data_IF_343527255715
#
_entry.id   IF_343527255715
#
_cell.length_a   1.000
_cell.length_b   1.000
_cell.length_c   1.000
_cell.angle_alpha   90.00
_cell.angle_beta   90.00
_cell.angle_gamma   90.00
#
_symmetry.space_group_name_H-M   'P 1'
#
loop_
_entity.id
_entity.type
_entity.pdbx_description
1 polymer ?
#
# COMPACT_ATOMS: atom_id res chain seq x y z
N UNK A 1 36.30 33.92 48.98
CA UNK A 1 36.55 32.94 47.76
C UNK A 1 37.39 31.65 48.27
N UNK A 2 36.74 30.18 47.75
CA UNK A 2 37.58 29.27 47.81
C UNK A 2 37.69 28.58 45.95
N UNK A 3 39.10 27.89 46.02
CA UNK A 3 39.07 26.77 45.04
C UNK A 3 38.29 25.75 45.23
N UNK A 4 37.21 25.99 44.16
CA UNK A 4 36.49 24.36 44.20
C UNK A 4 37.11 23.30 43.37
N UNK A 5 37.72 22.04 43.70
CA UNK A 5 38.42 20.85 42.69
C UNK A 5 36.82 19.77 42.20
N UNK A 6 36.50 20.31 41.24
CA UNK A 6 35.49 19.83 40.42
C UNK A 6 35.64 18.59 39.83
N UNK A 7 35.02 17.43 39.98
CA UNK A 7 35.39 15.92 39.36
C UNK A 7 33.93 15.67 38.66
N UNK A 8 33.86 15.51 37.59
CA UNK A 8 32.63 15.91 36.76
C UNK A 8 31.61 14.66 37.03
N UNK A 9 30.46 14.51 37.54
CA UNK A 9 30.18 12.90 36.95
C UNK A 9 30.39 11.87 37.80
N UNK A 10 31.76 12.31 38.92
CA UNK A 10 31.94 11.07 40.01
C UNK A 10 31.01 11.33 41.74
N UNK A 11 30.77 12.75 41.96
CA UNK A 11 30.10 13.04 42.92
C UNK A 11 31.16 13.52 44.57
N UNK A 12 32.51 13.52 43.70
CA UNK A 12 33.63 13.31 44.73
C UNK A 12 34.29 14.75 44.40
N UNK A 13 33.43 15.92 44.29
CA UNK A 13 33.89 17.47 44.18
C UNK A 13 34.29 17.84 45.70
N UNK A 14 35.33 18.76 46.05
CA UNK A 14 35.48 18.71 47.09
C UNK A 14 36.50 20.34 46.73
N UNK A 15 36.32 20.87 48.36
CA UNK A 15 37.13 21.97 48.74
C UNK A 15 38.53 21.73 49.30
N UNK A 16 38.53 20.39 49.47
CA UNK A 16 40.15 20.09 50.43
C UNK A 16 40.88 19.84 49.38
N UNK A 17 42.11 20.45 49.79
CA UNK A 17 43.47 20.28 48.09
C UNK A 17 43.76 18.97 48.20
N UNK A 18 43.92 18.38 49.49
CA UNK A 18 44.53 17.24 49.59
C UNK A 18 43.49 15.64 49.36
N UNK A 19 42.22 16.18 49.66
CA UNK A 19 41.50 15.19 48.35
C UNK A 19 41.61 15.04 47.23
N UNK A 20 41.19 16.35 46.67
CA UNK A 20 41.49 16.58 45.57
C UNK A 20 42.69 16.59 44.81
N UNK A 21 44.14 16.07 45.50
CA UNK A 21 45.37 15.82 45.06
C UNK A 21 45.40 13.91 44.94
N UNK A 22 44.25 13.68 45.67
CA UNK A 22 44.58 12.31 46.13
C UNK A 22 43.35 11.64 44.52
N UNK A 23 42.19 11.98 44.54
CA UNK A 23 41.57 12.29 43.48
C UNK A 23 42.28 12.61 41.79
N UNK A 24 43.25 13.15 42.20
CA UNK A 24 43.99 13.44 40.59
C UNK A 24 44.92 12.68 40.72
N UNK A 25 45.80 12.15 41.54
CA UNK A 25 46.98 11.20 41.67
C UNK A 25 45.99 9.45 41.28
N UNK A 26 44.67 9.19 41.95
CA UNK A 26 43.77 7.90 41.18
C UNK A 26 43.65 8.44 39.56
N UNK A 27 43.61 9.30 38.81
CA UNK A 27 43.69 9.33 37.52
C UNK A 27 42.22 9.90 37.20
N UNK A 28 41.83 10.30 38.05
CA UNK A 28 40.51 11.33 37.81
C UNK A 28 40.60 13.13 37.40
N UNK A 29 40.17 13.01 36.14
CA UNK A 29 40.37 14.94 35.71
C UNK A 29 39.53 15.50 36.63
N UNK A 30 40.43 16.71 36.85
CA UNK A 30 39.67 17.78 37.83
C UNK A 30 39.76 19.09 36.94
N UNK A 31 39.02 19.97 37.41
CA UNK A 31 38.53 21.55 36.59
C UNK A 31 38.83 22.27 38.53
N UNK A 32 39.58 23.36 38.45
CA UNK A 32 39.66 24.32 39.20
C UNK A 32 38.73 25.48 39.06
N UNK A 33 37.75 25.65 40.08
CA UNK A 33 37.16 26.62 39.83
C UNK A 33 37.22 27.52 41.22
N UNK A 34 37.02 29.20 41.12
CA UNK A 34 37.61 29.95 42.34
C UNK A 34 35.50 30.36 42.33
N UNK A 35 35.29 30.08 43.62
CA UNK A 35 33.65 29.85 44.11
C UNK A 35 33.67 30.71 45.37
N UNK A 36 32.32 31.83 45.62
CA UNK A 36 32.27 32.27 47.15
C UNK A 36 31.55 30.81 47.57
N UNK A 37 31.89 31.13 48.94
CA UNK A 37 31.32 29.98 49.81
C UNK A 37 31.00 30.07 50.74
N UNK A 38 29.35 30.12 51.48
CA UNK A 38 28.73 30.59 52.44
C UNK A 38 28.68 29.67 53.32
N UNK A 39 28.67 30.03 54.79
CA UNK A 39 28.07 29.38 56.30
C UNK A 39 26.85 28.66 55.67
N UNK A 40 26.70 27.61 56.17
CA UNK A 40 25.26 27.21 56.57
C UNK A 40 24.19 28.16 57.40
N UNK A 41 25.11 28.62 58.42
CA UNK A 41 24.12 29.80 59.28
C UNK A 41 23.99 30.56 58.43
N UNK A 42 24.67 31.19 57.43
CA UNK A 42 23.79 32.44 56.41
C UNK A 42 23.26 31.67 55.33
N UNK A 43 22.75 30.62 54.94
CA UNK A 43 22.17 29.60 54.16
C UNK A 43 20.58 29.51 54.99
N UNK A 44 20.78 29.39 56.42
CA UNK A 44 19.60 29.35 56.82
C UNK A 44 18.88 30.61 57.50
N UNK A 45 19.55 31.66 57.75
CA UNK A 45 19.21 33.06 57.74
C UNK A 45 18.07 33.41 56.82
N UNK A 46 17.73 33.18 55.95
CA UNK A 46 16.55 33.16 55.42
C UNK A 46 15.78 32.26 55.12
N UNK A 47 15.79 31.12 55.72
CA UNK A 47 14.64 30.05 55.77
C UNK A 47 14.00 30.31 56.42
N UNK A 48 13.01 30.48 56.39
CA UNK A 48 11.64 30.91 57.21
C UNK A 48 11.05 29.41 57.75
N UNK A 49 11.18 27.90 57.40
CA UNK A 49 10.71 27.38 57.85
C UNK A 49 10.46 26.98 59.20
N UNK A 50 9.49 27.15 59.97
CA UNK A 50 9.91 26.75 61.22
C UNK A 50 9.88 25.35 61.85
N UNK A 51 9.90 24.37 61.10
CA UNK A 51 10.82 23.22 61.57
C UNK A 51 11.39 22.42 60.56
N UNK A 52 12.86 21.53 60.90
CA UNK A 52 13.74 21.28 59.77
C UNK A 52 13.31 19.46 60.77
N UNK A 53 13.05 18.83 59.67
CA UNK A 53 12.87 17.60 60.40
C UNK A 53 14.36 16.72 59.85
N UNK A 54 15.03 16.98 58.55
CA UNK A 54 15.57 16.60 58.37
C UNK A 54 17.09 17.19 57.56
N UNK A 55 18.61 16.93 57.81
CA UNK A 55 19.78 17.92 57.17
C UNK A 55 20.45 16.77 57.01
N UNK A 56 21.20 16.25 55.88
CA UNK A 56 21.96 15.61 55.01
C UNK A 56 23.09 16.84 55.17
N UNK A 57 24.97 15.83 55.33
CA UNK A 57 26.05 16.69 55.18
C UNK A 57 26.45 15.34 54.83
N UNK A 58 27.06 16.08 53.50
CA UNK A 58 28.06 15.14 52.48
C UNK A 58 28.58 16.42 51.73
N UNK A 59 30.50 16.66 52.24
CA UNK A 59 31.04 17.43 51.36
C UNK A 59 32.19 17.31 51.32
N UNK A 60 32.68 15.90 50.93
CA UNK A 60 34.28 15.54 50.37
C UNK A 60 34.95 16.10 51.55
N UNK A 61 34.67 15.77 53.20
CA UNK A 61 36.01 16.21 53.67
C UNK A 61 35.73 17.54 54.76
N UNK A 62 34.63 18.05 54.29
CA UNK A 62 34.49 19.87 54.88
C UNK A 62 33.41 19.66 56.02
N UNK A 63 33.11 18.08 56.44
CA UNK A 63 31.93 17.98 57.18
C UNK A 63 31.96 18.81 58.91
N UNK A 64 33.33 18.99 59.13
CA UNK A 64 33.92 20.03 60.34
C UNK A 64 33.13 21.26 60.50
N UNK A 65 33.63 21.78 59.20
CA UNK A 65 33.57 23.24 58.73
C UNK A 65 32.50 23.39 58.47
N UNK A 66 31.45 22.36 58.12
CA UNK A 66 29.70 22.53 58.15
C UNK A 66 29.28 22.69 59.28
N UNK A 67 29.62 22.44 60.52
CA UNK A 67 28.95 21.86 61.94
C UNK A 67 29.50 22.84 62.33
N UNK A 68 30.43 23.32 62.38
CA UNK A 68 31.41 25.04 63.42
C UNK A 68 30.59 26.04 62.65
N UNK A 69 29.92 26.19 61.48
CA UNK A 69 29.64 26.91 60.78
C UNK A 69 27.53 27.81 61.75
N UNK A 70 27.30 26.35 62.13
CA UNK A 70 26.17 25.50 62.28
C UNK A 70 25.22 25.95 63.60
N UNK A 71 24.63 27.06 63.75
CA UNK A 71 24.10 27.07 65.30
C UNK A 71 22.44 26.22 65.31
N UNK A 72 23.31 25.15 65.79
CA UNK A 72 22.06 24.01 66.02
C UNK A 72 20.95 23.98 67.41
N UNK A 73 21.12 25.63 67.79
CA UNK A 73 19.97 26.07 68.80
C UNK A 73 19.26 26.93 68.09
N UNK A 74 19.54 27.69 66.44
CA UNK A 74 18.35 27.61 66.00
C UNK A 74 17.70 27.30 64.76
N UNK A 75 19.02 26.91 64.61
CA UNK A 75 18.63 25.78 63.11
C UNK A 75 18.56 24.47 63.85
N UNK A 76 17.03 23.80 64.41
CA UNK A 76 17.33 22.57 65.15
C UNK A 76 16.57 21.00 64.09
N UNK A 77 17.19 20.49 63.03
CA UNK A 77 17.24 19.65 62.49
C UNK A 77 16.64 18.53 63.56
N UNK A 78 15.68 17.77 62.99
CA UNK A 78 15.12 16.53 64.14
C UNK A 78 16.16 14.96 63.70
N UNK A 79 16.33 15.42 62.42
CA UNK A 79 17.51 14.08 62.45
C UNK A 79 18.65 14.75 61.98
N UNK A 80 19.90 14.46 61.54
CA UNK A 80 20.91 15.10 61.06
C UNK A 80 21.89 13.72 60.44
N UNK A 81 22.10 13.27 59.30
CA UNK A 81 22.97 12.58 58.65
C UNK A 81 24.19 13.20 57.86
N UNK A 82 24.90 12.33 58.34
CA UNK A 82 26.49 12.88 58.17
C UNK A 82 27.46 11.97 57.52
N UNK A 83 28.26 12.13 56.65
CA UNK A 83 28.85 11.12 55.64
C UNK A 83 30.44 11.03 56.99
N UNK A 84 30.59 9.68 57.35
CA UNK A 84 31.30 9.20 58.34
C UNK A 84 32.53 8.69 58.06
N UNK A 85 33.05 8.13 55.94
CA UNK A 85 33.78 7.69 55.53
C UNK A 85 34.68 8.26 54.93
N UNK A 86 35.88 8.45 54.91
CA UNK A 86 37.01 9.10 53.88
C UNK A 86 36.32 8.94 52.71
N UNK A 87 35.80 9.61 51.49
CA UNK A 87 36.18 9.45 50.13
C UNK A 87 36.43 8.35 49.65
N UNK A 88 35.25 7.44 48.94
CA UNK A 88 35.62 6.12 48.55
C UNK A 88 36.41 5.12 49.45
N UNK A 89 36.34 5.58 50.66
CA UNK A 89 36.83 4.24 52.05
C UNK A 89 35.65 4.01 52.49
N UNK A 90 36.09 3.04 53.36
CA UNK A 90 35.27 2.52 54.57
C UNK A 90 36.02 2.85 55.61
N UNK A 91 37.06 3.56 55.79
CA UNK A 91 37.63 4.20 56.61
C UNK A 91 37.33 5.41 57.47
N UNK A 92 36.68 5.18 58.45
CA UNK A 92 35.64 5.91 59.09
C UNK A 92 36.52 6.89 60.11
N UNK A 93 35.69 8.59 59.21
CA UNK A 93 36.39 9.94 59.69
C UNK A 93 35.81 10.52 60.73
N UNK A 94 35.00 10.13 61.04
CA UNK A 94 33.79 10.24 62.01
C UNK A 94 34.34 10.99 63.57
N UNK A 95 35.50 10.98 64.06
CA UNK A 95 36.11 11.99 65.05
C UNK A 95 36.63 13.14 64.84
N UNK A 96 36.44 13.50 63.74
CA UNK A 96 36.72 14.88 63.38
C UNK A 96 35.92 15.82 63.86
N UNK A 97 34.24 15.44 63.72
CA UNK A 97 33.00 16.25 63.88
C UNK A 97 32.22 15.76 64.81
N UNK A 98 32.27 14.34 65.16
CA UNK A 98 31.11 14.08 65.76
C UNK A 98 30.82 14.74 67.41
N UNK A 99 31.85 15.34 68.06
CA UNK A 99 31.78 15.90 69.34
C UNK A 99 30.94 17.32 69.13
N UNK A 100 30.82 17.93 67.88
CA UNK A 100 30.08 18.99 67.08
C UNK A 100 28.61 19.20 67.17
N UNK A 101 28.32 18.03 67.35
CA UNK A 101 27.14 17.01 67.03
C UNK A 101 26.65 16.56 68.32
N UNK A 102 27.05 16.00 69.18
CA UNK A 102 26.98 14.99 69.83
C UNK A 102 26.65 16.15 71.12
N UNK A 103 27.74 17.10 71.71
CA UNK A 103 27.78 18.39 72.27
C UNK A 103 26.63 19.42 72.51
N UNK A 104 25.89 19.30 71.17
CA UNK A 104 24.54 19.80 70.83
C UNK A 104 23.48 19.20 71.14
N UNK A 105 22.93 18.04 71.54
CA UNK A 105 21.96 17.48 72.30
C UNK A 105 21.84 16.64 71.14
N UNK A 106 22.20 15.95 70.64
CA UNK A 106 22.32 15.59 69.43
C UNK A 106 22.71 13.59 69.79
N UNK A 107 21.85 12.84 69.58
CA UNK A 107 22.62 10.81 69.71
C UNK A 107 22.56 10.42 68.78
N UNK A 108 23.54 9.53 68.51
CA UNK A 108 23.60 8.91 67.46
C UNK A 108 22.29 7.67 67.81
N UNK A 109 21.77 7.21 66.52
CA UNK A 109 20.86 6.08 66.00
C UNK A 109 20.98 5.41 66.13
N UNK A 110 21.96 5.33 64.60
CA UNK A 110 22.76 4.11 64.35
C UNK A 110 23.69 4.62 62.77
N UNK A 111 24.20 3.42 62.49
CA UNK A 111 25.58 3.93 61.60
C UNK A 111 25.16 2.79 60.35
N UNK A 112 25.51 2.95 59.72
CA UNK A 112 24.87 2.48 57.87
C UNK A 112 26.15 2.06 57.32
N UNK A 113 26.92 2.04 57.28
CA UNK A 113 28.86 1.74 56.92
C UNK A 113 29.11 2.95 55.87
N UNK A 114 28.62 3.99 56.15
CA UNK A 114 28.90 5.28 55.53
C UNK A 114 28.09 6.28 56.08
N UNK A 115 27.00 6.71 56.59
CA UNK A 115 26.30 7.80 56.95
C UNK A 115 26.12 7.50 58.34
N UNK A 116 26.46 8.09 59.68
CA UNK A 116 26.01 8.47 60.83
C UNK A 116 24.57 9.13 61.13
N UNK A 117 23.56 8.52 61.35
CA UNK A 117 22.35 9.22 61.99
C UNK A 117 22.52 9.35 63.20
N UNK A 118 22.15 11.19 63.21
CA UNK A 118 21.96 11.52 65.11
C UNK A 118 20.77 12.21 65.11
N UNK A 119 19.92 11.58 65.92
CA UNK A 119 18.55 12.31 66.18
C UNK A 119 18.70 13.52 67.92
N UNK A 120 18.01 14.82 67.56
CA UNK A 120 17.77 15.53 68.71
C UNK A 120 17.13 14.83 69.79
N UNK A 121 17.99 15.51 70.47
CA UNK A 121 17.17 14.51 72.01
C UNK A 121 15.67 14.87 72.60
N UNK A 122 15.37 16.31 72.04
CA UNK A 122 13.73 16.17 72.17
C UNK A 122 12.67 15.20 71.50
N UNK A 123 14.01 14.74 70.29
CA UNK A 123 12.67 13.80 69.70
C UNK A 123 13.62 12.78 69.52
N UNK A 124 13.61 11.84 70.81
CA UNK A 124 14.80 11.08 70.99
C UNK A 124 13.87 9.57 70.65
N UNK A 125 12.11 9.93 70.86
CA UNK A 125 11.56 8.45 70.22
C UNK A 125 11.69 8.15 68.82
N UNK A 126 11.94 9.19 68.07
CA UNK A 126 12.46 8.39 66.65
C UNK A 126 13.43 7.90 66.59
N UNK A 127 14.53 7.53 67.69
CA UNK A 127 16.02 6.64 67.49
C UNK A 127 15.07 5.08 66.88
N UNK A 128 14.62 4.56 67.99
CA UNK A 128 14.02 2.96 67.52
C UNK A 128 13.09 3.09 66.04
N UNK A 129 12.63 4.23 65.32
CA UNK A 129 12.16 4.21 64.41
C UNK A 129 13.17 4.22 63.29
N UNK A 130 14.59 4.43 63.79
CA UNK A 130 15.88 4.57 63.02
C UNK A 130 16.42 3.27 63.47
N UNK A 131 16.40 2.52 64.56
CA UNK A 131 17.31 1.41 65.26
C UNK A 131 17.95 0.62 63.95
N UNK A 132 17.37 0.48 63.05
CA UNK A 132 18.04 -0.71 61.69
C UNK A 132 17.76 0.23 60.59
N UNK A 133 18.89 0.27 59.38
CA UNK A 133 18.95 0.11 58.14
C UNK A 133 17.37 -0.38 57.30
N UNK A 134 17.76 0.34 56.29
CA UNK A 134 16.30 -0.36 55.53
C UNK A 134 16.71 -1.46 55.04
N UNK A 135 15.93 -2.87 55.73
CA UNK A 135 16.00 -4.08 54.99
C UNK A 135 15.16 -4.86 54.58
N UNK A 136 15.14 -6.41 54.68
CA UNK A 136 14.19 -7.02 53.93
C UNK A 136 12.84 -6.74 53.94
N UNK A 137 12.35 -6.48 54.90
CA UNK A 137 10.94 -5.56 55.45
C UNK A 137 10.38 -4.41 55.19
N UNK A 138 11.23 -3.77 54.02
CA UNK A 138 10.94 -2.16 53.90
C UNK A 138 10.52 -1.85 52.21
N UNK A 139 10.13 -3.27 51.47
CA UNK A 139 10.02 -2.85 50.03
C UNK A 139 10.70 -2.67 48.72
N UNK A 140 11.78 -2.14 49.43
CA UNK A 140 12.93 -1.05 49.03
C UNK A 140 13.35 -1.61 47.81
N UNK A 141 13.91 -0.70 46.72
CA UNK A 141 14.69 -1.39 45.78
C UNK A 141 15.84 -0.70 45.38
N UNK A 142 16.78 -1.24 45.11
CA UNK A 142 17.88 -1.04 44.62
C UNK A 142 17.72 0.08 43.52
N UNK A 143 18.52 0.86 43.04
CA UNK A 143 18.60 1.87 41.88
C UNK A 143 19.52 1.05 40.65
N UNK A 144 20.18 -0.37 40.61
CA UNK A 144 20.61 -0.98 39.73
C UNK A 144 19.47 -1.70 39.30
N UNK A 145 18.82 -2.30 40.02
CA UNK A 145 17.67 -3.24 39.90
C UNK A 145 16.17 -2.57 39.19
N UNK A 146 16.17 -1.71 40.04
CA UNK A 146 15.05 -0.59 39.55
C UNK A 146 15.38 -0.08 37.79
N UNK A 147 16.77 0.01 37.70
CA UNK A 147 17.30 0.82 36.23
C UNK A 147 17.46 -0.93 35.33
N UNK A 148 17.47 -1.96 35.79
CA UNK A 148 17.54 -2.78 35.25
C UNK A 148 16.13 -3.66 34.66
N UNK A 149 15.00 -3.31 35.76
CA UNK A 149 13.67 -3.56 35.80
C UNK A 149 13.14 -2.30 34.54
N UNK A 150 13.77 -1.21 34.43
CA UNK A 150 13.04 -0.35 33.50
C UNK A 150 13.32 -0.43 31.84
N UNK A 151 15.23 -1.14 32.42
CA UNK A 151 15.65 -1.45 30.92
C UNK A 151 14.88 -2.76 29.85
N UNK A 152 14.23 -3.56 30.83
CA UNK A 152 14.00 -5.14 31.04
C UNK A 152 12.46 -4.68 29.64
N UNK A 153 11.98 -3.44 30.84
CA UNK A 153 10.53 -3.22 30.15
C UNK A 153 10.88 -2.41 28.87
N UNK A 154 11.69 -1.73 28.77
CA UNK A 154 12.11 -1.17 27.65
C UNK A 154 12.47 -1.74 26.35
N UNK A 155 12.93 -2.98 26.32
CA UNK A 155 13.54 -3.86 26.12
C UNK A 155 12.63 -5.21 25.02
N UNK A 156 11.29 -5.29 26.00
CA UNK A 156 10.30 -5.66 26.04
C UNK A 156 9.00 -5.78 24.97
N UNK A 157 9.11 -4.23 24.97
CA UNK A 157 8.59 -3.47 24.38
C UNK A 157 8.88 -2.98 23.00
N UNK A 158 9.97 -2.93 22.66
CA UNK A 158 10.72 -2.56 21.38
C UNK A 158 10.89 -4.24 20.73
N UNK A 159 10.93 -5.47 20.99
CA UNK A 159 10.72 -7.07 20.86
C UNK A 159 9.71 -6.65 19.84
N UNK A 160 8.48 -6.82 21.03
CA UNK A 160 7.03 -6.75 21.03
C UNK A 160 6.95 -6.29 19.85
N UNK A 161 7.43 -4.80 19.09
CA UNK A 161 7.15 -3.87 18.22
C UNK A 161 7.94 -4.28 16.97
N UNK A 162 9.30 -4.93 16.85
CA UNK A 162 9.57 -5.17 16.18
C UNK A 162 9.20 -7.03 15.82
N UNK A 163 8.53 -7.89 16.38
CA UNK A 163 7.83 -8.98 16.38
C UNK A 163 6.92 -8.95 15.31
N UNK A 164 6.09 -7.32 15.70
CA UNK A 164 4.88 -6.91 15.15
C UNK A 164 5.10 -6.82 13.54
N UNK A 165 6.54 -6.01 13.28
CA UNK A 165 7.09 -5.47 11.90
C UNK A 165 7.20 -6.46 11.50
N UNK A 166 7.75 -7.65 11.88
CA UNK A 166 8.39 -9.03 11.38
C UNK A 166 6.70 -9.40 10.73
N UNK A 167 6.14 -9.99 11.12
CA UNK A 167 4.98 -10.13 10.82
C UNK A 167 3.59 -9.57 10.13
N UNK A 168 4.20 -8.37 9.94
CA UNK A 168 3.39 -7.53 8.92
C UNK A 168 3.72 -7.87 7.45
N UNK A 169 5.11 -7.93 7.49
CA UNK A 169 6.12 -8.14 6.91
C UNK A 169 6.10 -9.32 5.46
N UNK A 170 5.66 -10.47 6.69
CA UNK A 170 5.52 -11.79 6.11
C UNK A 170 4.16 -11.96 5.49
N UNK A 171 2.87 -11.39 6.11
CA UNK A 171 1.80 -11.31 5.45
C UNK A 171 1.86 -10.71 4.62
N UNK A 172 2.34 -9.22 4.21
CA UNK A 172 2.71 -9.10 2.71
C UNK A 172 3.55 -9.57 1.85
N UNK A 173 4.13 -9.95 2.05
CA UNK A 173 5.28 -11.02 1.04
C UNK A 173 4.16 -12.59 1.03
N UNK A 174 3.40 -12.69 2.02
CA UNK A 174 2.29 -13.95 1.27
C UNK A 174 1.41 -13.54 0.27
N UNK A 175 0.82 -11.73 0.67
CA UNK A 175 0.26 -11.57 -0.45
C UNK A 175 0.65 -11.14 -1.88
N UNK A 176 1.47 -10.78 -2.02
CA UNK A 176 2.24 -10.89 -3.08
C UNK A 176 2.73 -11.93 -3.82
N UNK A 177 3.23 -13.05 -3.30
CA UNK A 177 3.19 -14.56 -4.19
C UNK A 177 2.09 -14.58 -4.25
N UNK A 178 1.28 -14.67 -3.55
CA UNK A 178 -0.49 -15.15 -4.33
C UNK A 178 -0.60 -14.11 -5.25
N UNK A 179 -0.35 -13.10 -5.31
CA UNK A 179 -0.55 -12.23 -6.91
C UNK A 179 0.22 -12.66 -7.69
N UNK A 180 1.51 -13.01 -7.79
CA UNK A 180 2.46 -13.37 -8.23
C UNK A 180 1.85 -14.68 -8.98
N UNK A 181 1.23 -15.44 -8.06
CA UNK A 181 0.52 -16.81 -8.61
C UNK A 181 -0.89 -16.61 -9.52
N UNK A 182 -1.57 -15.69 -9.32
CA UNK A 182 -2.89 -15.14 -10.04
C UNK A 182 -2.29 -14.54 -11.61
N UNK A 183 -1.28 -13.81 -11.29
CA UNK A 183 -1.02 -13.07 -12.81
C UNK A 183 -0.08 -14.36 -13.41
N UNK A 184 0.56 -15.16 -13.06
CA UNK A 184 1.18 -16.72 -13.58
C UNK A 184 -0.46 -16.71 -14.47
N UNK A 185 -1.10 -17.35 -13.37
CA UNK A 185 -2.27 -18.14 -13.62
C UNK A 185 -3.46 -17.73 -15.09
N UNK A 186 -3.32 -16.39 -14.77
CA UNK A 186 -4.58 -15.32 -15.98
C UNK A 186 -3.24 -15.31 -17.40
N UNK A 187 -1.97 -15.03 -17.07
CA UNK A 187 -1.14 -15.02 -18.37
C UNK A 187 -1.35 -16.26 -19.46
N UNK A 188 -0.92 -17.66 -18.22
CA UNK A 188 -1.04 -19.03 -18.71
C UNK A 188 -2.62 -18.96 -19.58
N UNK A 189 -3.57 -18.33 -19.31
CA UNK A 189 -5.08 -18.87 -19.66
C UNK A 189 -4.96 -17.93 -20.82
N UNK A 190 -4.32 -16.06 -21.11
CA UNK A 190 -4.33 -15.36 -22.35
C UNK A 190 -3.66 -15.66 -23.26
N UNK A 191 -2.09 -16.74 -23.20
CA UNK A 191 -1.77 -17.21 -24.20
C UNK A 191 -2.39 -18.65 -24.49
N UNK A 192 -3.24 -19.42 -23.68
CA UNK A 192 -3.88 -20.30 -24.59
C UNK A 192 -5.25 -20.25 -25.40
N UNK A 193 -5.68 -18.71 -24.76
CA UNK A 193 -6.99 -18.09 -25.98
C UNK A 193 -6.02 -17.47 -26.77
N UNK A 194 -5.16 -16.63 -26.76
CA UNK A 194 -4.24 -16.60 -28.18
C UNK A 194 -4.13 -17.34 -29.08
N UNK A 195 -3.71 -18.37 -28.53
CA UNK A 195 -3.27 -19.83 -29.28
C UNK A 195 -4.25 -20.07 -30.12
N UNK A 196 -5.62 -20.26 -29.54
CA UNK A 196 -6.93 -20.45 -29.83
C UNK A 196 -7.33 -19.84 -31.13
N UNK A 197 -7.56 -18.74 -30.76
CA UNK A 197 -7.70 -17.41 -31.52
C UNK A 197 -6.90 -17.42 -32.77
N UNK A 198 -5.70 -17.84 -32.83
CA UNK A 198 -4.97 -18.17 -34.09
C UNK A 198 -5.04 -19.31 -34.93
N UNK A 199 -5.48 -20.26 -33.95
CA UNK A 199 -6.18 -21.43 -34.75
C UNK A 199 -7.11 -21.23 -35.30
N UNK A 200 -8.25 -20.59 -34.91
CA UNK A 200 -9.68 -19.96 -35.77
C UNK A 200 -9.18 -18.98 -36.80
N UNK A 201 -8.62 -18.01 -36.42
CA UNK A 201 -8.52 -17.29 -37.66
C UNK A 201 -7.65 -17.93 -38.53
N UNK A 202 -6.39 -18.96 -38.22
CA UNK A 202 -5.88 -19.84 -39.70
C UNK A 202 -6.92 -20.86 -40.52
N UNK A 203 -7.88 -21.15 -39.57
CA UNK A 203 -8.92 -22.05 -40.32
C UNK A 203 -9.89 -20.91 -41.20
N UNK A 204 -10.47 -20.00 -40.83
CA UNK A 204 -11.16 -18.81 -41.79
C UNK A 204 -10.34 -18.19 -42.82
N UNK A 205 -9.31 -18.08 -42.34
CA UNK A 205 -8.20 -17.79 -43.60
C UNK A 205 -8.49 -18.51 -44.99
N UNK A 206 -7.98 -20.59 -44.44
CA UNK A 206 -8.07 -21.69 -45.18
C UNK A 206 -9.52 -21.38 -45.98
N UNK A 207 -10.65 -21.51 -45.50
CA UNK A 207 -12.12 -20.88 -46.07
C UNK A 207 -12.02 -20.16 -46.96
N UNK A 208 -11.60 -19.08 -46.93
CA UNK A 208 -12.03 -18.05 -47.32
C UNK A 208 -10.74 -17.63 -48.66
N UNK A 209 -9.54 -18.79 -48.74
CA UNK A 209 -8.66 -19.43 -49.35
C UNK A 209 -9.43 -20.19 -50.72
N UNK A 210 -10.15 -20.93 -50.01
CA UNK A 210 -10.56 -22.05 -50.91
C UNK A 210 -11.76 -21.75 -51.69
N UNK A 211 -12.92 -20.84 -51.11
CA UNK A 211 -13.77 -20.03 -51.51
C UNK A 211 -13.79 -19.23 -52.96
N UNK A 212 -12.03 -18.56 -52.39
CA UNK A 212 -12.07 -17.57 -53.38
C UNK A 212 -11.15 -18.15 -54.80
N UNK A 213 -11.09 -19.48 -54.27
CA UNK A 213 -10.23 -20.34 -55.56
C UNK A 213 -11.55 -21.22 -56.60
N UNK A 214 -12.49 -21.33 -55.58
CA UNK A 214 -13.58 -21.97 -56.47
C UNK A 214 -14.53 -20.89 -57.15
N UNK A 215 -14.41 -19.82 -56.59
CA UNK A 215 -15.04 -18.63 -57.37
C UNK A 215 -14.21 -18.16 -58.86
N UNK A 216 -12.85 -18.12 -58.37
CA UNK A 216 -11.84 -18.23 -59.84
C UNK A 216 -12.50 -19.04 -60.65
N UNK A 217 -12.14 -20.25 -60.36
CA UNK A 217 -12.86 -21.22 -60.89
C UNK A 217 -13.80 -21.28 -61.91
N UNK A 218 -15.19 -21.14 -61.23
CA UNK A 218 -16.31 -20.54 -61.92
C UNK A 218 -16.03 -19.66 -62.89
N UNK A 219 -15.43 -18.31 -62.29
CA UNK A 219 -14.96 -17.27 -63.54
C UNK A 219 -14.41 -17.79 -64.50
N UNK A 220 -13.53 -18.68 -64.58
CA UNK A 220 -12.75 -19.02 -65.48
C UNK A 220 -13.61 -19.52 -66.50
N UNK A 221 -14.16 -21.12 -65.86
CA UNK A 221 -15.18 -21.62 -66.74
C UNK A 221 -16.39 -21.09 -67.62
N UNK A 222 -17.33 -19.99 -66.72
CA UNK A 222 -18.04 -18.74 -67.14
C UNK A 222 -17.01 -17.92 -68.57
N UNK A 223 -15.82 -17.69 -68.55
CA UNK A 223 -15.31 -17.17 -69.41
C UNK A 223 -14.84 -18.03 -70.84
N UNK A 224 -14.63 -19.11 -70.40
CA UNK A 224 -14.14 -20.48 -71.57
C UNK A 224 -16.33 -20.65 -72.43
N UNK A 225 -16.87 -20.83 -71.98
CA UNK A 225 -18.16 -21.01 -72.42
C UNK A 225 -18.20 -19.87 -73.21
N UNK A 226 -18.10 -18.70 -72.50
CA UNK A 226 -18.61 -17.15 -73.41
C UNK A 226 -17.56 -17.12 -74.69
N UNK A 227 -16.59 -17.56 -74.64
CA UNK A 227 -15.28 -17.64 -75.68
C UNK A 227 -15.96 -18.56 -76.68
N UNK A 228 -16.51 -19.99 -76.15
CA UNK A 228 -17.08 -20.83 -76.90
C UNK A 228 -18.18 -19.84 -77.64
N UNK A 229 -19.17 -19.67 -77.17
CA UNK A 229 -20.18 -18.50 -77.48
C UNK A 229 -19.67 -17.89 -78.81
N UNK A 230 -18.73 -17.24 -78.59
CA UNK A 230 -18.32 -15.91 -79.38
C UNK A 230 -17.67 -16.81 -81.18
N UNK A 231 -17.25 -17.92 -80.66
CA UNK A 231 -16.24 -18.16 -81.91
C UNK A 231 -17.61 -19.21 -82.36
N UNK A 232 -18.85 -19.73 -81.90
CA UNK A 232 -20.16 -20.53 -82.66
C UNK A 232 -20.52 -19.49 -83.74
N UNK A 233 -20.48 -18.26 -82.48
CA UNK A 233 -21.71 -16.65 -83.14
C UNK A 233 -20.67 -16.41 -84.39
N UNK A 234 -19.05 -16.61 -84.31
CA UNK A 234 -18.44 -16.34 -85.46
C UNK A 234 -18.34 -17.46 -86.48
N UNK A 235 -18.57 -18.71 -86.82
CA UNK A 235 -18.97 -19.60 -87.60
C UNK A 235 -20.03 -19.30 -88.04
N UNK A 236 -21.37 -19.12 -87.19
CA UNK A 236 -22.39 -18.64 -87.97
C UNK A 236 -22.97 -17.29 -88.41
N UNK A 237 -21.53 -16.65 -88.06
CA UNK A 237 -21.86 -15.44 -89.38
C UNK A 237 -20.93 -15.62 -90.56
N UNK A 238 -20.24 -16.46 -90.71
CA UNK A 238 -19.38 -17.43 -92.02
C UNK A 238 -20.93 -18.00 -92.53
N UNK A 239 -21.81 -18.96 -92.19
CA UNK A 239 -22.66 -19.22 -92.57
C UNK A 239 -24.00 -17.52 -93.04
N UNK A 240 -23.83 -17.26 -92.94
CA UNK A 240 -24.64 -15.79 -93.73
C UNK A 240 -24.42 -15.39 -94.84
N UNK A 241 -22.54 -15.49 -95.49
CA UNK A 241 -22.61 -15.18 -96.48
C UNK A 241 -22.85 -16.52 -97.78
N UNK A 242 -23.12 -17.54 -96.76
CA UNK A 242 -23.33 -18.37 -98.07
C UNK A 242 -25.07 -18.74 -97.82
N UNK A 243 -25.66 -18.25 -97.11
CA UNK A 243 -27.27 -18.10 -97.02
C UNK A 243 -27.34 -17.17 -97.83
N UNK A 244 -26.83 -16.05 -98.21
CA UNK A 244 -27.19 -14.45 -99.00
C UNK A 244 -26.77 -15.33 -100.51
N UNK A 245 -25.96 -16.31 -100.65
CA UNK A 245 -26.10 -16.93 -102.21
C UNK A 245 -26.55 -17.86 -102.40
N UNK A 246 -27.50 -18.56 -101.82
CA UNK A 246 -28.44 -19.75 -101.88
C UNK A 246 -30.16 -18.97 -102.19
N UNK A 247 -30.75 -17.37 -101.45
CA UNK A 247 -31.28 -16.77 -101.23
C UNK A 247 -31.67 -16.28 -102.94
N UNK A 248 -30.05 -15.63 -103.58
CA UNK A 248 -30.67 -15.37 -104.92
C UNK A 248 -30.39 -16.61 -106.14
N UNK A 249 -30.16 -17.41 -105.32
CA UNK A 249 -30.16 -18.62 -107.06
C UNK A 249 -31.54 -19.25 -106.41
N UNK A 250 -32.05 -18.88 -105.41
CA UNK A 250 -33.30 -19.83 -105.39
C UNK A 250 -34.55 -18.64 -105.98
N UNK A 251 -34.52 -17.38 -105.70
CA UNK A 251 -35.52 -16.74 -106.10
C UNK A 251 -35.00 -16.23 -107.24
N UNK A 252 -34.64 -16.92 -108.33
CA UNK A 252 -34.46 -17.17 -109.63
C UNK A 252 -34.91 -18.35 -110.41
N UNK A 253 -35.35 -19.06 -109.59
CA UNK A 253 -35.80 -20.42 -109.76
C UNK A 253 -37.31 -20.90 -109.99
N UNK A 254 -37.85 -20.27 -109.03
CA UNK A 254 -39.33 -20.49 -108.13
C UNK A 254 -40.06 -19.20 -108.37
N UNK A 255 -40.17 -18.27 -109.46
CA UNK A 255 -41.46 -17.76 -109.56
C UNK A 255 -42.02 -17.26 -108.52
N UNK A 256 -41.50 -16.25 -107.67
CA UNK A 256 -42.24 -16.05 -106.51
C UNK A 256 -43.44 -17.13 -105.44
N UNK A 257 -43.26 -18.38 -105.73
CA UNK A 257 -44.36 -19.05 -105.15
C UNK A 257 -44.24 -19.77 -103.73
N UNK A 258 -42.89 -19.63 -103.13
CA UNK A 258 -43.36 -20.42 -102.06
C UNK A 258 -43.64 -19.41 -100.83
N UNK A 259 -44.32 -18.34 -100.61
CA UNK A 259 -44.58 -17.79 -100.16
C UNK A 259 -45.93 -18.48 -99.44
N UNK A 260 -46.74 -19.14 -99.88
CA UNK A 260 -48.23 -19.46 -99.66
C UNK A 260 -48.12 -21.10 -99.06
N UNK A 261 -47.05 -21.92 -99.26
CA UNK A 261 -47.07 -23.38 -98.22
C UNK A 261 -46.47 -23.14 -97.10
N UNK A 262 -45.51 -22.64 -96.82
CA UNK A 262 -45.31 -22.62 -95.60
C UNK A 262 -45.80 -22.19 -94.31
N UNK A 263 -47.29 -21.53 -94.74
CA UNK A 263 -47.69 -21.01 -93.25
C UNK A 263 -48.95 -22.40 -92.94
N UNK A 264 -49.05 -23.05 -93.54
CA UNK A 264 -50.21 -24.11 -92.97
C UNK A 264 -49.42 -25.34 -92.25
N UNK A 265 -47.92 -25.88 -92.49
CA UNK A 265 -47.70 -26.76 -91.67
C UNK A 265 -47.13 -26.34 -89.65
N UNK A 266 -47.19 -25.28 -89.72
CA UNK A 266 -46.70 -24.85 -88.80
C UNK A 266 -47.25 -24.59 -87.55
N UNK A 267 -48.21 -24.38 -88.35
CA UNK A 267 -49.59 -24.20 -87.08
C UNK A 267 -50.55 -25.60 -86.35
N UNK A 268 -50.03 -26.82 -87.47
CA UNK A 268 -50.52 -28.09 -87.12
C UNK A 268 -49.74 -28.96 -86.24
N UNK A 269 -48.57 -28.52 -86.27
CA UNK A 269 -47.07 -29.03 -85.05
C UNK A 269 -47.46 -28.44 -83.68
N UNK A 270 -47.88 -27.32 -83.50
CA UNK A 270 -47.77 -26.45 -81.98
C UNK A 270 -49.13 -27.01 -81.22
N UNK A 271 -49.26 -28.17 -81.38
CA UNK A 271 -50.84 -28.93 -80.79
C UNK A 271 -50.49 -29.97 -80.37
N UNK A 272 -49.03 -30.26 -79.67
CA UNK A 272 -48.67 -31.63 -79.17
C UNK A 272 -48.49 -30.99 -77.86
N UNK A 273 -48.97 -31.92 -76.89
CA UNK A 273 -48.24 -31.27 -75.15
C UNK A 273 -47.46 -32.07 -74.66
N UNK A 274 -46.74 -32.70 -75.38
CA UNK A 274 -45.38 -33.70 -74.80
C UNK A 274 -44.06 -32.79 -75.19
N UNK A 275 -44.23 -32.03 -76.21
CA UNK A 275 -43.10 -31.16 -76.45
C UNK A 275 -42.52 -29.17 -75.75
N UNK A 276 -44.01 -29.39 -75.27
CA UNK A 276 -44.53 -27.94 -74.49
C UNK A 276 -43.38 -28.26 -73.06
N UNK A 277 -43.81 -29.64 -72.43
CA UNK A 277 -43.09 -30.13 -71.17
C UNK A 277 -41.59 -30.04 -71.32
N UNK A 278 -40.87 -30.23 -72.48
CA UNK A 278 -39.47 -29.90 -72.81
C UNK A 278 -38.75 -28.71 -72.61
N UNK A 279 -39.68 -27.77 -73.54
CA UNK A 279 -39.67 -26.29 -73.60
C UNK A 279 -39.93 -25.83 -71.94
N UNK A 280 -40.56 -26.13 -71.29
CA UNK A 280 -40.54 -25.42 -69.62
C UNK A 280 -39.56 -25.92 -68.89
N UNK A 281 -38.91 -26.69 -68.92
CA UNK A 281 -37.61 -27.41 -68.47
C UNK A 281 -36.23 -26.38 -68.68
N UNK A 282 -36.21 -26.26 -70.34
CA UNK A 282 -35.16 -25.63 -70.48
C UNK A 282 -35.02 -23.81 -70.27
N UNK A 283 -36.12 -23.32 -70.25
CA UNK A 283 -36.36 -21.73 -70.19
C UNK A 283 -37.07 -21.71 -68.79
N UNK A 284 -36.74 -22.47 -67.34
CA UNK A 284 -36.87 -21.83 -66.22
C UNK A 284 -35.77 -20.90 -65.81
N UNK A 285 -34.72 -20.47 -66.48
CA UNK A 285 -33.69 -19.44 -65.72
C UNK A 285 -33.67 -18.04 -66.52
N UNK A 286 -34.53 -17.85 -67.70
CA UNK A 286 -34.94 -16.69 -68.50
C UNK A 286 -36.15 -16.09 -67.95
N UNK A 287 -36.30 -15.35 -67.02
CA UNK A 287 -37.48 -14.84 -66.61
C UNK A 287 -38.63 -13.25 -67.84
N UNK A 288 -37.30 -13.05 -68.79
CA UNK A 288 -37.88 -11.72 -69.58
C UNK A 288 -38.47 -12.34 -70.67
N UNK A 289 -38.87 -13.62 -71.39
CA UNK A 289 -39.02 -14.29 -72.05
C UNK A 289 -40.92 -15.39 -71.70
N UNK A 290 -40.84 -15.49 -70.54
CA UNK A 290 -42.01 -15.82 -69.71
C UNK A 290 -43.08 -14.36 -69.51
N UNK A 291 -42.42 -13.02 -69.76
CA UNK A 291 -43.36 -12.56 -69.41
C UNK A 291 -44.28 -12.11 -70.25
N UNK A 292 -44.44 -12.79 -71.68
CA UNK A 292 -45.41 -12.13 -73.02
C UNK A 292 -46.31 -13.44 -73.35
N UNK A 293 -46.22 -14.44 -72.75
CA UNK A 293 -47.70 -15.68 -72.65
C UNK A 293 -48.46 -15.41 -71.55
N UNK A 294 -48.59 -14.35 -71.44
CA UNK A 294 -50.28 -14.20 -70.15
C UNK A 294 -51.11 -13.00 -70.52
N UNK A 295 -52.47 -13.27 -71.00
CA UNK A 295 -52.81 -13.49 -69.64
C UNK A 295 -54.43 -14.41 -70.23
N UNK A 296 -55.03 -15.35 -69.18
CA UNK A 296 -56.22 -15.41 -68.72
C UNK A 296 -56.21 -16.24 -67.62
N UNK A 297 -57.13 -15.50 -66.59
CA UNK A 297 -57.70 -16.19 -65.46
C UNK A 297 -56.74 -16.29 -64.26
N UNK A 298 -56.63 -15.20 -63.65
CA UNK A 298 -57.55 -15.23 -61.92
C UNK A 298 -57.10 -15.68 -61.14
N UNK A 299 -57.31 -16.29 -59.71
CA UNK A 299 -56.78 -14.80 -58.96
C UNK A 299 -56.43 -15.43 -57.21
N UNK A 300 -56.04 -15.04 -56.70
CA UNK A 300 -56.49 -14.39 -55.00
C UNK A 300 -56.14 -16.00 -53.96
N UNK A 301 -55.64 -15.97 -53.14
CA UNK A 301 -55.74 -15.11 -51.76
C UNK A 301 -54.77 -15.07 -50.83
N UNK A 302 -53.89 -14.68 -50.28
CA UNK A 302 -52.96 -14.69 -49.01
C UNK A 302 -54.21 -14.06 -48.36
N UNK A 303 -54.38 -14.57 -46.67
CA UNK A 303 -52.96 -13.75 -45.91
C UNK A 303 -52.40 -15.16 -44.74
N UNK A 304 -51.95 -14.65 -43.65
CA UNK A 304 -51.57 -13.36 -42.28
C UNK A 304 -50.65 -13.94 -41.88
N UNK A 305 -49.91 -12.72 -41.22
CA UNK A 305 -48.92 -12.71 -40.76
C UNK A 305 -49.12 -12.97 -39.04
N UNK A 306 -48.64 -12.14 -38.23
CA UNK A 306 -47.18 -12.47 -37.33
C UNK A 306 -46.82 -12.01 -36.34
N UNK A 307 -46.13 -11.94 -35.24
CA UNK A 307 -44.82 -11.36 -35.49
C UNK A 307 -44.21 -11.92 -34.57
N UNK A 308 -42.32 -11.76 -34.08
CA UNK A 308 -41.77 -11.69 -32.82
C UNK A 308 -40.76 -10.21 -33.17
N UNK A 309 -40.32 -9.42 -33.19
CA UNK A 309 -39.55 -8.21 -32.98
C UNK A 309 -38.26 -8.92 -31.91
N UNK A 310 -37.06 -7.99 -32.42
CA UNK A 310 -35.90 -8.36 -31.63
C UNK A 310 -35.95 -6.80 -30.37
N UNK A 311 -35.39 -6.73 -29.23
CA UNK A 311 -35.47 -5.89 -28.64
C UNK A 311 -34.19 -5.39 -29.16
N UNK A 312 -33.84 -3.88 -28.75
CA UNK A 312 -32.71 -2.88 -28.64
C UNK A 312 -31.98 -3.06 -27.24
N UNK A 313 -30.63 -2.91 -26.86
CA UNK A 313 -29.93 -2.18 -26.07
C UNK A 313 -29.47 -1.05 -26.48
N UNK A 314 -29.59 0.10 -26.03
CA UNK A 314 -29.08 0.17 -24.60
C UNK A 314 -29.70 1.26 -23.49
N UNK A 315 -30.00 1.50 -22.41
CA UNK A 315 -29.35 2.53 -21.51
C UNK A 315 -29.29 2.56 -19.91
N UNK A 316 -27.81 2.82 -20.06
CA UNK A 316 -27.53 2.51 -18.70
C UNK A 316 -27.22 4.30 -18.27
N UNK A 317 -27.68 5.11 -17.21
CA UNK A 317 -27.31 6.13 -17.40
C UNK A 317 -26.31 6.68 -16.54
N UNK A 318 -25.80 7.62 -16.46
CA UNK A 318 -24.58 7.67 -16.48
C UNK A 318 -24.35 7.21 -14.86
N UNK A 319 -23.87 6.47 -14.18
CA UNK A 319 -23.15 6.62 -12.86
C UNK A 319 -22.69 8.27 -12.86
N UNK A 320 -22.94 9.09 -11.39
CA UNK A 320 -22.53 10.02 -10.89
C UNK A 320 -20.63 9.80 -11.15
N UNK A 321 -19.97 11.49 -11.04
CA UNK A 321 -18.82 11.70 -11.62
C UNK A 321 -18.66 10.82 -9.89
N UNK A 322 -17.51 10.31 -9.47
CA UNK A 322 -16.44 9.95 -8.12
C UNK A 322 -16.69 11.08 -7.14
N UNK A 323 -17.92 10.88 -6.25
CA UNK A 323 -17.63 11.69 -4.96
C UNK A 323 -17.47 11.06 -4.06
N UNK A 324 -15.95 11.80 -3.35
CA UNK A 324 -15.13 11.63 -2.64
C UNK A 324 -15.83 10.98 -1.13
N UNK A 325 -15.65 9.74 -1.24
CA UNK A 325 -16.26 8.66 -0.35
C UNK A 325 -15.73 9.56 0.95
N UNK A 326 -16.95 9.80 1.56
CA UNK A 326 -17.82 10.87 2.54
C UNK A 326 -16.57 9.95 4.04
N UNK A 327 -15.65 10.19 5.07
CA UNK A 327 -14.94 9.59 5.87
C UNK A 327 -15.90 8.45 7.20
N UNK A 328 -17.03 8.82 7.09
CA UNK A 328 -18.37 8.25 7.75
C UNK A 328 -18.15 6.80 7.42
N UNK A 329 -17.83 6.20 6.17
CA UNK A 329 -18.28 4.76 6.02
C UNK A 329 -17.14 3.95 5.64
N UNK A 330 -15.57 4.57 6.48
CA UNK A 330 -14.96 3.83 7.04
C UNK A 330 -14.02 3.23 8.14
N UNK A 331 -13.86 1.84 8.76
CA UNK A 331 -13.88 1.68 10.19
C UNK A 331 -12.63 2.49 10.70
N UNK A 332 -12.96 2.25 11.86
CA UNK A 332 -12.32 3.52 12.90
C UNK A 332 -10.99 3.93 12.95
N UNK A 333 -10.22 2.94 12.57
CA UNK A 333 -8.62 2.91 12.10
C UNK A 333 -7.95 3.59 11.41
N UNK A 334 -9.02 3.51 10.40
CA UNK A 334 -8.97 4.14 9.16
C UNK A 334 -9.15 5.65 8.74
N UNK A 335 -10.20 5.69 10.00
CA UNK A 335 -10.57 7.42 9.35
C UNK A 335 -9.53 7.72 10.81
N UNK A 336 -9.03 7.08 11.44
CA UNK A 336 -7.59 8.53 12.39
C UNK A 336 -6.66 8.29 11.26
N UNK A 337 -6.29 7.75 10.17
CA UNK A 337 -5.43 7.25 8.86
C UNK A 337 -5.28 8.73 8.04
N UNK A 338 -6.77 8.46 7.37
CA UNK A 338 -7.58 9.72 7.03
C UNK A 338 -7.29 11.10 7.57
N UNK A 339 -7.71 11.19 8.85
CA UNK A 339 -7.43 12.58 9.36
C UNK A 339 -5.99 12.93 9.76
N UNK A 340 -5.31 12.27 9.79
CA UNK A 340 -3.89 12.51 9.98
C UNK A 340 -3.06 13.02 8.50
N UNK A 341 -3.66 11.89 7.46
CA UNK A 341 -3.13 12.48 5.93
C UNK A 341 -3.79 13.72 5.70
N UNK A 342 -5.03 14.37 5.75
CA UNK A 342 -5.45 15.60 5.42
C UNK A 342 -4.67 16.40 6.32
N UNK A 343 -4.72 16.42 7.73
CA UNK A 343 -4.07 17.77 8.47
C UNK A 343 -2.40 17.78 7.76
N UNK A 344 -1.94 16.91 7.14
CA UNK A 344 -0.20 16.45 6.48
C UNK A 344 -0.43 17.77 5.27
N UNK A 345 -1.88 17.33 5.14
CA UNK A 345 -2.07 17.69 3.18
C UNK A 345 -2.32 19.58 3.51
N UNK A 346 -2.81 19.41 4.56
CA UNK A 346 -2.84 20.64 4.87
C UNK A 346 -2.04 21.68 5.04
N UNK A 347 -1.33 21.27 5.97
CA UNK A 347 -0.18 21.66 6.61
C UNK A 347 0.89 22.22 5.53
N UNK A 348 0.83 21.13 4.73
CA UNK A 348 2.06 21.15 3.26
C UNK A 348 1.70 22.34 2.83
N UNK A 349 0.31 22.88 2.61
CA UNK A 349 0.27 24.00 1.67
C UNK A 349 -0.43 25.32 1.80
N UNK A 350 0.20 25.16 3.44
CA UNK A 350 -0.29 26.36 4.34
C UNK A 350 1.50 27.07 4.45
N UNK A 351 2.64 25.92 3.99
CA UNK A 351 3.86 26.03 4.06
C UNK A 351 4.66 26.63 2.74
N UNK A 352 3.72 26.10 1.32
CA UNK A 352 3.87 26.36 0.29
C UNK A 352 3.57 28.09 0.12
N UNK A 353 2.52 28.57 0.46
CA UNK A 353 2.08 29.76 0.23
C UNK A 353 2.83 31.17 1.01
N UNK A 354 4.01 30.85 1.74
CA UNK A 354 4.35 31.82 1.87
C UNK A 354 6.08 32.35 2.35
N UNK A 355 5.85 31.67 0.77
CA UNK A 355 7.21 32.06 0.33
C UNK A 355 7.47 32.62 -0.88
#
# INVERSE_FOLDING_TARGET
>A
LRTFHAFAGTGLSTLDPKIAARHKAAGLPASEIVVPVLTLAKILEDCLAPTIHFLKIDVEGAEAEVLESLNLKRARPWIILIEATEPNSGVIAREKWEQLVTSRGYSLAYFDGLNCFYVADEVSQLKERLALPPNVFDDFVRFPEWSNKQKAARLEQELARLQGYTRGLEEALRAEQTQSINLYNALQAEQLQTAKLRNALQTERMHTASARQALQAEQAEMKRLLGQLETNLAVLSHYRGVLGSLRDIVDRLTGGGVRVLAQNVLVRTMRRPRLMALVRGVLKPFPKLTANLYPVGTTVDSPASPPAVLPPAPSIDPLPPESLESPASLPASARQVYSRLRTAVSDSSARTCNQ
#
